data_IF_530580912283
#
_entry.id   IF_530580912283
#
_cell.length_a   1.000
_cell.length_b   1.000
_cell.length_c   1.000
_cell.angle_alpha   90.00
_cell.angle_beta   90.00
_cell.angle_gamma   90.00
#
_symmetry.space_group_name_H-M   'P 1'
#
loop_
_entity.id
_entity.type
_entity.pdbx_description
1 polymer ?
#
# COMPACT_ATOMS: atom_id res chain seq x y z
N UNK A 1 -23.35 5.87 5.51
CA UNK A 1 -22.38 4.56 5.75
C UNK A 1 -20.70 4.53 5.68
N UNK A 2 -20.01 4.53 6.66
CA UNK A 2 -18.76 4.39 6.90
C UNK A 2 -18.24 3.39 6.14
N UNK A 3 -17.30 3.92 5.06
CA UNK A 3 -16.48 3.19 3.84
C UNK A 3 -15.98 1.81 4.85
N UNK A 4 -15.72 0.98 4.63
CA UNK A 4 -14.83 -0.21 4.98
C UNK A 4 -13.38 0.36 4.53
N UNK A 5 -12.24 -0.21 5.29
CA UNK A 5 -10.92 -0.06 4.87
C UNK A 5 -10.61 -1.23 3.65
N UNK A 6 -11.67 -1.94 3.14
CA UNK A 6 -11.11 -2.07 1.93
C UNK A 6 -11.46 -1.04 0.77
N UNK A 7 -12.44 -0.38 0.82
CA UNK A 7 -12.86 0.31 0.28
C UNK A 7 -12.14 1.57 -0.12
N UNK A 8 -11.44 1.96 1.08
CA UNK A 8 -10.63 2.91 1.30
C UNK A 8 -9.01 2.60 0.92
N UNK A 9 -8.77 1.66 0.58
CA UNK A 9 -7.86 0.81 0.55
C UNK A 9 -7.52 1.13 -1.60
N UNK A 10 -9.05 0.38 -2.10
CA UNK A 10 -8.98 0.04 -3.64
C UNK A 10 -8.94 1.69 -4.24
N UNK A 11 -9.40 2.84 -3.49
CA UNK A 11 -9.46 4.17 -3.71
C UNK A 11 -8.40 4.22 -3.62
N UNK A 12 -7.75 4.77 -2.70
CA UNK A 12 -6.04 5.10 -2.42
C UNK A 12 -5.22 3.92 -3.82
N UNK A 13 -5.79 3.32 -4.26
CA UNK A 13 -4.70 2.38 -5.26
C UNK A 13 -5.40 3.20 -6.54
N UNK A 14 -6.24 3.20 -6.68
CA UNK A 14 -6.58 4.17 -8.05
C UNK A 14 -6.40 5.47 -8.09
N UNK A 15 -6.22 6.33 -7.42
CA UNK A 15 -6.12 7.44 -6.88
C UNK A 15 -4.48 7.68 -7.03
N UNK A 16 -3.60 6.74 -6.72
CA UNK A 16 -2.15 5.93 -7.03
C UNK A 16 -2.15 6.12 -8.59
N UNK A 17 -2.78 4.97 -9.30
CA UNK A 17 -2.92 4.77 -10.49
C UNK A 17 -2.98 5.56 -11.22
N UNK A 18 -4.00 7.01 -10.79
CA UNK A 18 -4.38 8.20 -11.57
C UNK A 18 -3.19 9.25 -11.83
N UNK A 19 -2.15 8.69 -10.45
CA UNK A 19 -1.34 10.05 -9.62
C UNK A 19 -1.85 11.08 -9.15
N UNK A 20 -3.32 10.83 -8.58
CA UNK A 20 -3.80 11.74 -7.32
C UNK A 20 -3.20 11.67 -6.04
N UNK A 21 -2.55 12.58 -5.96
CA UNK A 21 -1.62 12.90 -4.87
C UNK A 21 -2.34 13.39 -3.99
N UNK A 22 -3.29 14.42 -3.87
CA UNK A 22 -4.15 14.77 -3.11
C UNK A 22 -4.99 13.86 -2.00
N UNK A 23 -5.31 12.91 -3.00
CA UNK A 23 -7.04 12.05 -2.53
C UNK A 23 -5.84 11.04 -2.11
N UNK A 24 -4.48 10.81 -1.99
CA UNK A 24 -3.85 9.56 -1.37
C UNK A 24 -3.53 10.61 -0.18
N UNK A 25 -2.95 11.28 0.12
CA UNK A 25 -2.26 12.92 0.98
C UNK A 25 -3.90 12.91 2.18
N UNK A 26 -5.33 12.72 1.63
CA UNK A 26 -6.71 12.61 2.35
C UNK A 26 -6.72 11.24 3.27
N UNK A 27 -6.07 9.98 2.64
CA UNK A 27 -5.99 9.09 3.02
C UNK A 27 -4.54 8.64 4.29
N UNK A 28 -3.97 9.55 3.93
CA UNK A 28 -2.62 8.84 5.08
C UNK A 28 -2.74 9.30 6.02
N UNK A 29 -1.71 8.80 7.23
CA UNK A 29 -1.46 9.70 8.48
C UNK A 29 -0.68 10.58 8.58
N UNK A 30 -0.65 11.83 9.05
CA UNK A 30 0.84 12.68 9.33
C UNK A 30 1.80 11.80 9.16
N UNK A 31 2.13 11.37 10.51
CA UNK A 31 3.10 10.17 10.74
C UNK A 31 3.25 8.87 10.26
N UNK A 32 2.29 8.64 9.35
CA UNK A 32 2.68 7.45 8.62
C UNK A 32 3.92 6.86 8.09
N UNK A 33 4.05 5.50 8.40
CA UNK A 33 5.67 4.86 8.08
C UNK A 33 5.42 4.20 6.83
N UNK A 34 6.16 4.18 5.86
CA UNK A 34 6.12 3.75 4.48
C UNK A 34 7.45 2.27 4.46
N UNK A 35 7.31 1.28 4.78
CA UNK A 35 8.76 0.75 4.57
C UNK A 35 9.03 -0.91 3.91
N UNK A 36 9.91 -1.57 3.56
CA UNK A 36 10.24 -2.93 3.31
C UNK A 36 10.30 -3.94 4.48
N UNK A 37 10.18 -4.24 5.50
CA UNK A 37 10.25 -4.56 6.58
C UNK A 37 11.08 -3.61 7.68
N UNK A 38 12.07 -3.13 7.30
CA UNK A 38 12.98 -2.49 8.60
C UNK A 38 11.94 -0.88 8.53
N UNK A 39 11.56 -0.48 9.36
CA UNK A 39 10.83 0.71 9.09
C UNK A 39 11.74 2.66 9.49
N UNK A 40 13.11 1.77 9.91
CA UNK A 40 14.13 2.58 10.30
C UNK A 40 15.52 2.79 9.13
N UNK A 41 14.67 2.44 8.05
CA UNK A 41 16.60 1.57 6.89
C UNK A 41 15.77 3.22 6.51
N UNK A 42 17.23 3.27 5.89
CA UNK A 42 17.35 4.73 4.97
C UNK A 42 16.45 4.75 3.92
N UNK A 43 15.83 4.17 3.02
CA UNK A 43 14.49 4.18 1.98
C UNK A 43 13.12 4.45 2.74
N UNK A 44 13.12 4.05 4.25
CA UNK A 44 11.91 3.98 4.76
C UNK A 44 10.98 5.86 4.91
N UNK A 45 10.63 5.72 4.63
CA UNK A 45 9.40 6.94 4.90
C UNK A 45 8.85 7.08 6.18
N UNK A 46 8.59 8.26 6.66
CA UNK A 46 8.43 8.08 8.33
C UNK A 46 7.72 9.25 8.59
N UNK A 47 7.20 9.74 7.63
CA UNK A 47 5.79 10.65 7.14
C UNK A 47 5.33 10.67 6.25
N UNK A 48 3.90 11.33 6.02
CA UNK A 48 3.05 11.82 4.72
C UNK A 48 4.04 12.50 3.79
N UNK A 49 4.35 13.26 4.32
CA UNK A 49 5.54 14.28 3.07
C UNK A 49 6.70 12.96 2.03
N UNK A 50 6.83 12.62 2.74
CA UNK A 50 8.13 11.41 2.72
C UNK A 50 7.48 10.26 1.41
N UNK A 51 6.52 9.78 2.09
CA UNK A 51 5.60 8.46 0.92
C UNK A 51 5.36 9.33 -0.25
N UNK A 52 4.70 10.77 0.07
CA UNK A 52 3.93 11.08 -1.26
C UNK A 52 4.75 11.75 -2.26
N UNK A 53 6.15 12.17 -1.68
CA UNK A 53 7.48 12.01 -2.45
C UNK A 53 8.33 11.25 -2.74
N UNK A 54 8.15 9.90 -2.41
CA UNK A 54 8.24 8.51 -3.01
C UNK A 54 7.29 8.16 -3.97
N UNK A 55 5.94 7.75 -3.90
CA UNK A 55 4.77 8.01 -4.63
C UNK A 55 5.41 8.71 -6.08
N UNK A 56 5.14 10.21 -5.80
CA UNK A 56 5.44 10.90 -6.82
C UNK A 56 6.73 10.63 -8.01
N UNK A 57 7.86 10.01 -7.27
CA UNK A 57 9.36 9.48 -8.28
C UNK A 57 8.98 7.89 -8.71
N UNK A 58 8.01 7.48 -8.00
CA UNK A 58 7.68 6.10 -8.63
C UNK A 58 6.72 6.03 -9.72
N UNK A 59 5.70 7.35 -9.79
CA UNK A 59 4.71 7.61 -10.85
C UNK A 59 5.16 7.11 -12.16
N UNK A 60 5.84 7.22 -12.90
CA UNK A 60 6.69 6.39 -13.97
C UNK A 60 6.37 5.47 -14.55
N UNK A 61 6.81 4.47 -12.99
CA UNK A 61 6.21 3.08 -13.01
C UNK A 61 4.63 2.87 -12.85
N UNK A 62 4.16 3.46 -12.21
CA UNK A 62 2.93 3.25 -11.27
C UNK A 62 2.64 2.40 -10.03
N UNK A 63 1.85 2.11 -9.58
CA UNK A 63 1.57 1.15 -8.36
C UNK A 63 1.46 -0.03 -9.09
N UNK A 64 1.81 -1.01 -10.24
CA UNK A 64 1.17 -2.03 -10.72
C UNK A 64 0.09 -2.18 -11.35
N UNK A 65 -0.41 -3.79 -11.71
CA UNK A 65 -2.02 -3.89 -11.55
C UNK A 65 -2.56 -4.31 -10.34
N UNK A 66 -4.12 -3.98 -10.20
CA UNK A 66 -4.33 -4.43 -9.03
C UNK A 66 -4.78 -5.92 -9.41
N UNK A 67 -4.32 -6.77 -8.39
CA UNK A 67 -5.23 -8.42 -8.86
C UNK A 67 -6.09 -8.42 -7.60
N UNK A 68 -6.04 -8.08 -6.73
CA UNK A 68 -6.84 -8.26 -5.35
C UNK A 68 -7.06 -7.28 -4.13
N UNK A 69 -7.62 -7.15 -3.15
CA UNK A 69 -7.99 -6.39 -1.79
C UNK A 69 -8.43 -7.27 -0.66
N UNK A 70 -7.53 -7.73 0.32
CA UNK A 70 -8.08 -8.75 1.03
C UNK A 70 -8.26 -7.66 2.51
N UNK A 71 -9.33 -8.22 3.01
CA UNK A 71 -9.77 -7.28 4.56
C UNK A 71 -9.05 -8.52 5.26
N UNK A 72 -8.34 -7.76 6.40
CA UNK A 72 -7.61 -8.45 7.41
C UNK A 72 -7.83 -7.67 9.02
N UNK A 73 -8.36 -6.50 9.02
CA UNK A 73 -9.59 -6.29 10.02
C UNK A 73 -8.84 -5.40 10.00
N UNK A 74 -7.86 -4.65 10.84
CA UNK A 74 -7.37 -3.61 11.06
C UNK A 74 -6.58 -3.27 9.81
N UNK A 75 -6.03 -4.41 9.04
CA UNK A 75 -4.89 -4.24 7.54
C UNK A 75 -5.52 -4.80 6.58
N UNK A 76 -5.28 -4.27 5.79
CA UNK A 76 -5.70 -4.62 4.23
C UNK A 76 -4.65 -4.85 3.72
N UNK A 77 -4.78 -6.10 2.83
CA UNK A 77 -3.61 -6.49 1.30
C UNK A 77 -3.82 -6.53 0.48
N UNK A 78 -3.22 -5.59 -0.03
CA UNK A 78 -3.32 -4.54 -1.31
C UNK A 78 -2.19 -5.84 -2.52
N UNK A 79 -2.86 -7.10 -3.19
CA UNK A 79 -1.91 -7.75 -4.18
C UNK A 79 -2.08 -7.05 -5.50
N UNK A 80 -0.77 -6.85 -6.19
CA UNK A 80 -0.69 -6.40 -7.36
C UNK A 80 0.43 -6.97 -8.19
N UNK A 81 -0.16 -6.85 -9.29
CA UNK A 81 0.87 -7.37 -10.59
C UNK A 81 2.26 -6.05 -11.21
N UNK A 82 3.32 -6.49 -10.95
CA UNK A 82 4.62 -5.84 -11.01
C UNK A 82 4.53 -5.51 -12.81
N UNK A 83 4.66 -3.86 -12.72
CA UNK A 83 4.55 -3.14 -13.70
C UNK A 83 5.71 -3.64 -14.66
N UNK A 84 6.98 -4.08 -14.82
CA UNK A 84 7.92 -3.92 -15.23
C UNK A 84 8.54 -5.19 -15.22
N UNK A 85 7.63 -6.52 -14.80
CA UNK A 85 8.30 -8.01 -15.22
C UNK A 85 8.18 -8.47 -16.78
N UNK A 86 8.84 -9.30 -17.17
CA UNK A 86 8.83 -10.31 -18.35
C UNK A 86 8.19 -11.19 -18.01
N UNK A 87 8.47 -11.42 -17.25
CA UNK A 87 6.88 -12.61 -16.24
C UNK A 87 6.46 -11.93 -15.56
N UNK A 88 4.92 -12.10 -16.57
CA UNK A 88 3.19 -11.71 -15.87
C UNK A 88 2.99 -12.28 -14.44
N UNK A 89 3.30 -13.69 -14.19
CA UNK A 89 3.22 -14.31 -12.65
C UNK A 89 4.17 -13.18 -11.75
N UNK A 90 4.87 -12.46 -11.90
CA UNK A 90 5.28 -12.28 -10.61
C UNK A 90 4.76 -10.70 -10.15
N UNK A 91 3.90 -11.18 -8.90
CA UNK A 91 3.02 -10.58 -7.87
C UNK A 91 3.89 -9.99 -6.31
N UNK A 92 3.26 -9.05 -6.23
CA UNK A 92 4.00 -8.00 -5.38
C UNK A 92 2.53 -7.46 -3.94
N UNK A 93 2.78 -7.78 -2.71
CA UNK A 93 1.81 -6.97 -2.13
C UNK A 93 1.98 -5.85 -1.27
N UNK A 94 0.85 -4.77 -0.71
CA UNK A 94 1.41 -3.96 0.56
C UNK A 94 0.45 -4.18 1.53
N UNK A 95 0.51 -4.45 2.46
CA UNK A 95 0.10 -4.12 3.68
C UNK A 95 -0.23 -2.71 4.54
N UNK A 96 -1.27 -2.46 4.13
CA UNK A 96 -1.79 -1.04 4.93
C UNK A 96 -2.51 -0.87 6.05
N UNK A 97 -2.00 -0.63 7.26
CA UNK A 97 -2.56 -0.74 8.17
C UNK A 97 -3.57 0.26 8.95
N UNK A 98 -4.42 0.51 9.46
CA UNK A 98 -6.08 1.05 9.18
C UNK A 98 -6.44 1.73 10.50
N UNK A 99 -5.98 3.09 11.00
CA UNK A 99 -6.69 3.29 12.46
C UNK A 99 -7.52 4.77 11.95
N UNK A 100 -8.87 4.99 12.47
CA UNK A 100 -9.67 6.17 12.27
C UNK A 100 -9.84 6.20 10.92
N UNK A 101 -9.92 5.03 10.29
CA UNK A 101 -10.21 5.59 8.69
C UNK A 101 -8.74 5.88 7.86
N UNK A 102 -7.35 6.41 8.45
CA UNK A 102 -6.07 6.53 8.10
C UNK A 102 -5.12 5.24 8.31
N UNK A 103 -4.34 5.50 6.54
CA UNK A 103 -3.24 4.45 6.85
C UNK A 103 -2.63 5.12 7.52
N UNK A 104 -1.74 4.19 8.71
CA UNK A 104 -0.59 4.78 9.82
C UNK A 104 0.54 3.85 9.39
N UNK A 105 0.57 2.59 8.10
CA UNK A 105 1.63 1.97 8.48
C UNK A 105 1.04 1.57 7.00
N UNK A 106 2.27 1.40 5.89
CA UNK A 106 1.98 0.44 5.00
C UNK A 106 3.38 -0.08 4.74
N UNK A 107 3.52 -1.63 4.56
CA UNK A 107 4.70 -2.46 4.40
C UNK A 107 4.45 -3.10 3.30
N UNK A 108 5.87 -2.79 2.48
CA UNK A 108 5.99 -3.70 1.35
C UNK A 108 6.81 -5.05 1.43
N UNK A 109 5.68 -6.11 0.82
CA UNK A 109 6.22 -7.09 0.54
C UNK A 109 6.37 -7.50 -0.95
N UNK A 110 7.84 -8.54 -1.22
CA UNK A 110 8.04 -9.06 -2.52
C UNK A 110 7.04 -10.07 -2.48
N UNK A 111 6.97 -10.90 -2.04
CA UNK A 111 6.11 -11.98 -1.98
C UNK A 111 4.54 -11.76 -1.09
N UNK A 112 3.39 -11.74 -1.80
CA UNK A 112 1.83 -11.96 -0.99
C UNK A 112 1.77 -13.00 0.14
N UNK A 113 2.46 -13.98 -0.19
CA UNK A 113 2.03 -14.97 0.79
C UNK A 113 2.46 -14.80 2.18
N UNK A 114 3.78 -13.68 2.24
CA UNK A 114 4.13 -13.15 3.66
C UNK A 114 3.33 -12.01 3.86
N UNK A 115 3.33 -11.21 2.85
CA UNK A 115 2.08 -10.46 3.80
C UNK A 115 0.71 -10.64 3.97
N UNK A 116 -0.15 -11.39 3.70
CA UNK A 116 -1.28 -12.41 4.35
C UNK A 116 -0.80 -12.86 5.33
N UNK A 117 0.43 -13.74 5.75
CA UNK A 117 1.14 -14.18 7.02
C UNK A 117 0.85 -12.70 8.23
N UNK A 118 1.71 -11.97 7.19
CA UNK A 118 1.76 -10.67 8.52
C UNK A 118 1.03 -9.26 9.04
N UNK A 119 -0.52 -9.93 8.16
CA UNK A 119 -1.69 -9.41 8.12
C UNK A 119 -2.42 -10.41 9.44
N UNK A 120 -1.83 -11.80 9.39
CA UNK A 120 -2.90 -12.47 10.14
C UNK A 120 -3.85 -13.29 9.53
N UNK A 121 -3.76 -13.62 8.11
CA UNK A 121 -4.50 -14.22 7.04
C UNK A 121 -3.74 -15.23 7.43
N UNK A 122 -4.72 -16.50 8.07
CA UNK A 122 -4.59 -18.23 7.97
C UNK A 122 -5.36 -18.57 7.29
N UNK A 123 -4.66 -19.61 6.35
CA UNK A 123 -5.23 -20.50 5.38
C UNK A 123 -7.07 -21.22 6.08
#
# INVERSE_FOLDING_TARGET
MSKSNVDLARHGYEAAARGDLDAIAGLLDPDVKWHAGDPNAEYACRNREEALRFMHRAERRGPGELLDVIDAGEKVVVIMRRPDEADRSSTVANVATFRNGKVIEMVHYPDPGDALRAAGVED
#
